data_IF_018896035763
#
_entry.id   IF_018896035763
#
_cell.length_a   1.000
_cell.length_b   1.000
_cell.length_c   1.000
_cell.angle_alpha   90.00
_cell.angle_beta   90.00
_cell.angle_gamma   90.00
#
_symmetry.space_group_name_H-M   'P 1'
#
loop_
_entity.id
_entity.type
_entity.pdbx_description
1 polymer ?
#
# COMPACT_ATOMS: atom_id res chain seq x y z
N UNK A 1 -14.22 -42.32 8.12
CA UNK A 1 -13.99 -42.69 6.74
C UNK A 1 -13.05 -41.29 5.93
N UNK A 2 -11.92 -42.03 5.46
CA UNK A 2 -11.31 -41.02 4.54
C UNK A 2 -10.63 -41.11 3.40
N UNK A 3 -10.80 -39.71 2.74
CA UNK A 3 -10.44 -39.43 1.21
C UNK A 3 -9.51 -38.63 1.20
N UNK A 4 -8.36 -39.31 1.37
CA UNK A 4 -7.01 -38.17 1.30
C UNK A 4 -7.48 -38.00 -0.41
N UNK A 5 -7.05 -36.46 -1.07
CA UNK A 5 -6.94 -36.37 -2.98
C UNK A 5 -5.43 -35.97 -2.59
N UNK A 6 -5.11 -36.71 -3.14
CA UNK A 6 -3.35 -36.70 -3.92
C UNK A 6 -3.68 -35.55 -5.56
N UNK A 7 -3.18 -34.85 -5.34
CA UNK A 7 -3.05 -34.18 -6.69
C UNK A 7 -1.33 -33.60 -6.98
N UNK A 8 -1.23 -33.89 -8.37
CA UNK A 8 -0.14 -34.69 -8.64
C UNK A 8 0.42 -33.47 -9.17
N UNK A 9 1.74 -32.90 -8.59
CA UNK A 9 3.07 -31.88 -9.83
C UNK A 9 2.86 -32.56 -11.10
N UNK A 10 3.28 -31.44 -11.91
CA UNK A 10 3.74 -31.71 -13.38
C UNK A 10 4.61 -30.37 -13.72
N UNK A 11 5.83 -30.74 -13.64
CA UNK A 11 7.01 -29.95 -13.95
C UNK A 11 7.20 -30.16 -15.41
N UNK A 12 7.13 -29.47 -16.33
CA UNK A 12 7.68 -29.34 -17.68
C UNK A 12 8.99 -28.15 -17.85
N UNK A 13 10.00 -28.31 -18.46
CA UNK A 13 10.74 -27.85 -18.64
C UNK A 13 11.98 -28.48 -19.66
N UNK A 14 12.15 -27.26 -20.15
CA UNK A 14 13.34 -27.12 -21.26
C UNK A 14 12.47 -27.06 -23.15
N UNK A 15 12.73 -26.82 -23.88
CA UNK A 15 14.15 -26.51 -24.46
C UNK A 15 14.40 -25.38 -25.29
N UNK A 16 15.50 -24.38 -25.46
CA UNK A 16 15.57 -23.36 -25.93
C UNK A 16 16.36 -23.24 -27.08
N UNK A 17 16.57 -23.02 -28.24
CA UNK A 17 17.15 -22.96 -29.15
C UNK A 17 16.93 -21.97 -30.25
N UNK A 18 18.06 -21.21 -30.09
CA UNK A 18 18.29 -19.81 -31.14
C UNK A 18 19.58 -20.27 -31.92
N UNK A 19 18.86 -20.36 -33.22
CA UNK A 19 20.23 -19.67 -34.50
C UNK A 19 19.13 -19.08 -35.69
N UNK A 20 19.93 -17.90 -36.32
CA UNK A 20 19.26 -17.12 -37.55
C UNK A 20 19.64 -17.49 -38.37
N UNK A 21 18.50 -16.71 -39.49
CA UNK A 21 19.45 -16.56 -41.07
C UNK A 21 19.38 -17.45 -41.89
N UNK A 22 18.85 -16.91 -43.16
CA UNK A 22 18.50 -17.30 -44.27
C UNK A 22 18.62 -18.61 -45.14
N UNK A 23 17.96 -19.06 -45.31
CA UNK A 23 18.01 -19.19 -47.13
C UNK A 23 16.47 -20.19 -47.68
N UNK A 24 15.61 -19.47 -48.03
CA UNK A 24 14.55 -19.96 -49.37
C UNK A 24 14.36 -18.97 -50.18
N UNK A 25 14.30 -18.88 -51.54
CA UNK A 25 13.88 -17.59 -52.43
C UNK A 25 13.42 -18.53 -53.46
N UNK A 26 12.22 -17.78 -53.70
CA UNK A 26 10.98 -17.97 -54.65
C UNK A 26 10.40 -19.34 -54.66
N UNK A 27 8.94 -19.54 -54.89
CA UNK A 27 8.34 -18.41 -55.77
C UNK A 27 6.83 -19.56 -56.15
N UNK A 28 5.86 -18.86 -56.23
CA UNK A 28 4.61 -19.14 -57.13
C UNK A 28 3.36 -18.67 -56.29
N UNK A 29 2.60 -17.72 -56.72
CA UNK A 29 1.42 -17.63 -56.98
C UNK A 29 0.46 -17.75 -55.81
N UNK A 30 -0.71 -16.66 -55.62
CA UNK A 30 -2.01 -16.40 -55.19
C UNK A 30 -2.52 -15.16 -54.57
N UNK A 31 -3.21 -14.54 -55.18
CA UNK A 31 -3.38 -13.36 -55.45
C UNK A 31 -3.93 -12.62 -54.34
N UNK A 32 -3.92 -10.98 -54.16
CA UNK A 32 -4.19 -10.44 -53.08
C UNK A 32 -5.11 -9.45 -53.61
N UNK A 33 -6.46 -9.08 -53.47
CA UNK A 33 -6.81 -7.88 -53.66
C UNK A 33 -6.62 -6.85 -52.60
N UNK A 34 -7.32 -5.42 -52.65
CA UNK A 34 -6.46 -4.26 -52.07
C UNK A 34 -7.85 -3.87 -51.28
N UNK A 35 -7.51 -2.69 -49.45
CA UNK A 35 -8.08 -2.17 -49.26
C UNK A 35 -9.08 -1.11 -49.84
N UNK A 36 -10.03 -0.87 -49.67
CA UNK A 36 -11.07 0.28 -49.89
C UNK A 36 -11.26 1.44 -48.64
N UNK A 37 -11.36 2.92 -49.55
CA UNK A 37 -12.13 4.01 -48.54
C UNK A 37 -12.83 4.39 -49.31
N UNK A 38 -13.76 5.24 -48.50
CA UNK A 38 -14.43 6.70 -48.81
C UNK A 38 -15.31 6.49 -49.57
N UNK A 39 -16.50 7.04 -49.03
CA UNK A 39 -17.42 8.32 -49.26
C UNK A 39 -18.64 8.38 -48.61
N UNK A 40 -19.03 9.51 -48.20
CA UNK A 40 -19.81 9.77 -47.34
C UNK A 40 -21.64 9.78 -48.36
N UNK A 41 -22.17 10.14 -47.57
CA UNK A 41 -23.90 10.82 -47.63
C UNK A 41 -24.77 11.18 -46.47
N UNK A 42 -25.05 12.56 -47.14
CA UNK A 42 -26.15 13.72 -45.75
C UNK A 42 -27.63 13.01 -45.80
N UNK A 43 -28.31 12.98 -44.83
CA UNK A 43 -30.22 13.54 -44.62
C UNK A 43 -30.42 14.21 -43.34
N UNK A 44 -31.09 14.96 -43.83
CA UNK A 44 -31.29 15.76 -42.67
C UNK A 44 -33.22 15.83 -42.92
N UNK A 45 -33.89 15.88 -41.84
CA UNK A 45 -33.65 16.60 -40.47
C UNK A 45 -34.84 16.47 -39.20
N UNK A 46 -34.43 16.90 -38.07
CA UNK A 46 -35.71 17.37 -37.21
C UNK A 46 -35.20 17.64 -35.24
N UNK A 47 -35.69 18.73 -35.26
CA UNK A 47 -35.59 19.42 -33.72
C UNK A 47 -36.91 19.47 -33.25
N UNK A 48 -36.85 18.58 -31.76
CA UNK A 48 -37.65 19.30 -30.67
C UNK A 48 -36.82 19.35 -29.54
N UNK A 49 -37.56 20.20 -28.29
CA UNK A 49 -36.46 20.48 -27.14
C UNK A 49 -37.52 19.74 -26.13
N UNK A 50 -36.99 20.15 -24.48
CA UNK A 50 -37.41 19.85 -23.00
C UNK A 50 -37.61 18.40 -22.54
N UNK A 51 -37.20 18.14 -21.13
CA UNK A 51 -36.60 19.43 -19.93
C UNK A 51 -37.04 18.49 -18.83
N UNK A 52 -36.68 18.81 -17.90
CA UNK A 52 -36.76 18.46 -16.53
C UNK A 52 -36.92 16.75 -16.59
N UNK A 53 -36.28 16.38 -15.16
CA UNK A 53 -36.31 15.72 -13.74
C UNK A 53 -35.23 16.52 -12.72
N UNK A 54 -35.73 16.82 -12.03
CA UNK A 54 -34.80 17.50 -10.90
C UNK A 54 -34.65 16.40 -9.69
N UNK A 55 -33.67 15.87 -9.89
CA UNK A 55 -32.58 14.87 -8.56
C UNK A 55 -31.64 15.55 -7.58
N UNK A 56 -32.18 16.51 -6.95
CA UNK A 56 -32.10 17.25 -6.04
C UNK A 56 -30.73 16.22 -4.65
N UNK A 57 -30.44 15.95 -5.54
CA UNK A 57 -29.12 14.91 -4.20
C UNK A 57 -28.07 15.67 -4.02
N UNK A 58 -28.71 16.27 -2.62
CA UNK A 58 -27.57 17.23 -1.80
C UNK A 58 -26.23 16.43 -1.21
N UNK A 59 -25.42 15.99 -2.18
CA UNK A 59 -23.92 15.90 -2.10
C UNK A 59 -23.41 17.11 -1.64
N UNK A 60 -23.42 17.19 -0.63
CA UNK A 60 -23.21 18.04 0.66
C UNK A 60 -21.69 17.05 0.71
N UNK A 61 -20.80 18.06 -0.57
CA UNK A 61 -19.23 18.06 -0.44
C UNK A 61 -19.05 19.26 0.91
N UNK A 62 -18.88 18.56 1.56
CA UNK A 62 -17.84 18.52 3.04
C UNK A 62 -16.32 18.98 2.47
N UNK A 63 -15.93 20.03 2.24
CA UNK A 63 -15.00 20.39 1.61
C UNK A 63 -14.16 20.57 2.83
N UNK A 64 -13.45 19.65 3.64
CA UNK A 64 -12.46 19.25 4.59
C UNK A 64 -11.76 20.48 4.39
N UNK A 65 -11.77 21.51 4.96
CA UNK A 65 -11.03 22.30 5.51
C UNK A 65 -9.52 22.11 5.46
N UNK A 66 -8.91 22.67 4.58
CA UNK A 66 -7.20 22.02 4.55
C UNK A 66 -6.05 22.34 5.64
N UNK A 67 -6.80 22.38 6.87
CA UNK A 67 -6.02 22.79 8.15
C UNK A 67 -4.61 21.53 8.01
N UNK A 68 -4.14 21.91 8.59
CA UNK A 68 -3.05 21.16 8.98
C UNK A 68 -3.57 20.55 10.37
N UNK A 69 -3.69 19.21 10.77
CA UNK A 69 -4.09 18.36 12.18
C UNK A 69 -2.86 18.39 12.65
N UNK A 70 -3.31 18.84 13.90
CA UNK A 70 -2.40 18.19 15.35
C UNK A 70 -1.98 16.40 15.09
N UNK A 71 -1.12 16.00 14.67
CA UNK A 71 -0.46 14.90 14.58
C UNK A 71 0.67 14.68 14.95
N UNK A 72 1.35 13.41 16.42
CA UNK A 72 1.64 13.35 17.00
C UNK A 72 2.09 12.32 17.08
N UNK A 73 3.16 11.69 17.63
CA UNK A 73 3.78 9.75 18.06
C UNK A 73 3.03 9.85 19.30
N UNK A 74 2.45 10.49 20.44
CA UNK A 74 1.57 10.17 21.45
C UNK A 74 0.45 9.92 20.98
N UNK A 75 -0.39 10.88 19.74
CA UNK A 75 -1.39 10.33 18.94
C UNK A 75 -1.30 9.01 18.33
N UNK A 76 -0.63 8.55 17.51
CA UNK A 76 -0.25 7.27 16.93
C UNK A 76 -0.22 6.17 17.51
N UNK A 77 0.48 6.23 18.85
CA UNK A 77 0.37 5.46 19.79
C UNK A 77 -0.58 4.78 20.50
N UNK A 78 -1.37 6.09 20.76
CA UNK A 78 -2.57 5.83 21.37
C UNK A 78 -3.86 4.65 20.44
N UNK A 79 -3.19 4.70 19.55
CA UNK A 79 -4.27 4.22 18.23
C UNK A 79 -4.08 2.32 17.90
N UNK A 80 -4.97 1.86 18.58
CA UNK A 80 -4.82 0.35 18.94
C UNK A 80 -5.47 -0.58 17.55
N UNK A 81 -5.33 -1.89 17.47
CA UNK A 81 -5.76 -2.37 16.07
C UNK A 81 -7.15 -2.98 16.70
N UNK A 82 -8.47 -2.72 16.12
CA UNK A 82 -9.36 -3.32 16.40
C UNK A 82 -10.13 -2.35 16.53
N UNK A 83 -9.79 -0.69 17.42
CA UNK A 83 -10.53 0.60 17.30
C UNK A 83 -11.46 0.33 16.55
N UNK A 84 -12.36 1.30 16.46
CA UNK A 84 -13.81 2.12 15.60
C UNK A 84 -13.22 3.14 14.93
N UNK A 85 -13.72 3.87 13.82
CA UNK A 85 -13.42 4.73 13.09
C UNK A 85 -13.43 6.35 14.45
N UNK A 86 -14.87 6.05 14.96
CA UNK A 86 -15.34 6.94 16.33
C UNK A 86 -14.05 7.22 17.03
N UNK A 87 -13.66 6.08 17.10
CA UNK A 87 -12.73 5.71 18.83
C UNK A 87 -11.14 6.44 18.29
N UNK A 88 -11.21 6.10 16.59
CA UNK A 88 -9.49 6.63 16.31
C UNK A 88 -10.03 8.43 15.97
N UNK A 89 -10.76 8.69 16.07
CA UNK A 89 -11.66 10.34 15.65
C UNK A 89 -11.52 11.17 16.99
N UNK A 90 -11.89 10.08 17.76
CA UNK A 90 -11.43 10.73 19.38
C UNK A 90 -10.06 10.67 19.57
N UNK A 91 -9.31 10.10 19.37
CA UNK A 91 -8.07 10.55 19.63
C UNK A 91 -7.13 11.48 18.75
N UNK A 92 -8.13 11.47 17.79
CA UNK A 92 -6.83 12.29 17.01
C UNK A 92 -7.64 13.86 16.84
N UNK A 93 -8.84 14.05 17.58
CA UNK A 93 -9.29 15.64 17.50
C UNK A 93 -10.30 15.92 16.48
N UNK A 94 -10.23 15.19 15.73
CA UNK A 94 -10.96 15.68 14.31
C UNK A 94 -10.91 14.76 13.11
N UNK A 95 -12.35 15.27 12.61
CA UNK A 95 -12.03 13.39 11.07
C UNK A 95 -11.41 13.73 10.57
N UNK A 96 -11.26 12.17 10.05
CA UNK A 96 -9.62 11.92 8.78
C UNK A 96 -10.44 12.38 7.72
N UNK A 97 -9.28 12.67 6.73
CA UNK A 97 -9.63 12.86 5.25
C UNK A 97 -10.03 11.55 4.87
N UNK A 98 -10.69 10.73 3.89
CA UNK A 98 -11.14 9.91 3.33
C UNK A 98 -10.37 9.54 1.88
N UNK A 99 -9.56 8.88 1.57
CA UNK A 99 -8.75 8.42 0.96
C UNK A 99 -8.95 7.58 0.22
N UNK A 100 -9.76 6.24 0.63
CA UNK A 100 -10.82 5.38 -0.17
C UNK A 100 -11.72 5.03 0.74
N UNK A 101 -12.80 4.35 0.13
CA UNK A 101 -14.20 3.64 0.19
C UNK A 101 -14.23 2.55 -0.65
N UNK A 102 -14.77 1.42 0.04
CA UNK A 102 -14.97 0.14 -0.93
C UNK A 102 -16.00 -0.71 -0.26
N UNK A 103 -17.39 -0.59 -0.52
CA UNK A 103 -17.73 -2.05 0.24
C UNK A 103 -19.17 -2.93 -1.16
N UNK A 104 -18.99 -3.91 -0.67
CA UNK A 104 -19.41 -5.04 -1.62
C UNK A 104 -19.95 -5.91 -0.63
N UNK A 105 -20.99 -6.25 -0.46
CA UNK A 105 -21.93 -7.05 0.16
C UNK A 105 -21.71 -6.89 1.70
N UNK A 106 -21.51 -7.67 2.67
CA UNK A 106 -21.44 -7.40 3.38
C UNK A 106 -19.69 -7.00 4.15
N UNK A 107 -18.92 -6.52 3.41
CA UNK A 107 -17.15 -6.17 3.20
C UNK A 107 -17.53 -4.85 3.25
N UNK A 108 -16.83 -3.92 4.25
CA UNK A 108 -16.93 -2.13 3.44
C UNK A 108 -15.07 -2.23 4.68
N UNK A 109 -14.40 -1.37 3.36
CA UNK A 109 -13.22 -0.99 3.54
C UNK A 109 -13.00 0.57 3.60
N UNK A 110 -12.52 1.27 4.69
CA UNK A 110 -12.69 2.39 4.80
C UNK A 110 -10.92 2.80 4.62
N UNK A 111 -10.21 4.37 4.28
CA UNK A 111 -9.09 4.47 4.68
C UNK A 111 -8.96 6.03 4.63
N UNK A 112 -7.99 6.43 5.96
CA UNK A 112 -8.27 7.59 6.15
C UNK A 112 -7.23 8.27 6.71
N UNK A 113 -6.78 9.54 6.53
CA UNK A 113 -5.40 10.34 6.38
C UNK A 113 -5.73 11.70 7.22
N UNK A 114 -5.06 11.72 8.15
CA UNK A 114 -4.80 12.83 9.34
C UNK A 114 -3.44 13.38 8.32
N UNK A 115 -2.86 14.67 7.85
CA UNK A 115 -1.46 15.79 7.41
C UNK A 115 -1.62 16.47 8.71
N UNK A 116 -0.43 16.67 9.15
CA UNK A 116 -0.08 17.61 9.68
C UNK A 116 1.00 18.48 9.50
N UNK A 117 2.09 18.95 9.84
CA UNK A 117 3.08 20.32 9.51
C UNK A 117 3.86 19.04 8.00
N UNK A 118 3.91 20.14 6.95
CA UNK A 118 5.12 19.74 5.51
C UNK A 118 4.97 18.21 5.37
N UNK A 119 5.16 16.78 5.71
CA UNK A 119 5.28 15.85 5.29
C UNK A 119 4.48 14.63 6.73
N UNK A 120 4.39 15.28 7.36
CA UNK A 120 3.84 14.29 8.46
C UNK A 120 2.22 14.25 8.65
N UNK A 121 1.98 12.56 8.50
CA UNK A 121 0.84 12.17 8.17
C UNK A 121 0.77 10.97 9.35
N UNK A 122 -1.10 10.48 9.72
CA UNK A 122 -1.34 9.55 10.39
C UNK A 122 -1.94 8.49 8.89
N UNK A 123 -2.10 7.81 8.99
CA UNK A 123 -2.86 6.87 8.06
C UNK A 123 -3.63 5.64 9.00
N UNK A 124 -4.84 5.64 8.61
CA UNK A 124 -5.41 4.33 9.01
C UNK A 124 -6.21 3.64 7.66
N UNK A 125 -6.96 2.04 7.79
CA UNK A 125 -7.50 1.95 7.30
C UNK A 125 -8.41 0.41 7.86
N UNK A 126 -9.76 0.61 8.38
CA UNK A 126 -10.82 0.31 9.01
C UNK A 126 -11.22 -1.14 7.97
N UNK A 127 -11.28 -2.22 8.08
CA UNK A 127 -12.16 -3.49 7.95
C UNK A 127 -13.99 -2.92 8.71
N UNK A 128 -14.34 -2.98 8.19
CA UNK A 128 -15.85 -2.98 8.97
C UNK A 128 -16.10 -2.79 10.78
N UNK A 129 -15.69 -1.68 10.39
CA UNK A 129 -15.57 -0.37 11.51
C UNK A 129 -14.32 -0.73 12.39
N UNK A 130 -13.16 -1.92 12.09
CA UNK A 130 -12.22 -2.62 13.09
C UNK A 130 -10.95 -1.83 12.14
N UNK A 131 -10.26 -1.26 12.74
CA UNK A 131 -8.57 -0.77 12.37
C UNK A 131 -8.18 -1.98 12.17
N UNK A 132 -7.79 -1.94 11.04
CA UNK A 132 -6.63 -3.14 10.57
C UNK A 132 -5.49 -3.11 9.99
N UNK A 133 -4.96 -1.71 10.07
CA UNK A 133 -4.00 -1.00 9.41
C UNK A 133 -3.17 0.40 10.14
N UNK A 134 -2.79 0.85 10.84
CA UNK A 134 -2.45 2.27 11.03
C UNK A 134 -0.54 2.43 10.46
N UNK A 135 -0.35 3.92 9.89
CA UNK A 135 1.31 3.94 9.42
C UNK A 135 1.14 5.48 10.10
N UNK A 136 2.45 5.67 10.25
CA UNK A 136 2.97 7.08 10.09
C UNK A 136 4.06 7.43 9.55
N UNK A 137 4.36 8.58 8.69
CA UNK A 137 5.46 9.51 8.32
C UNK A 137 5.74 10.43 8.56
N UNK A 138 7.00 11.00 8.89
CA UNK A 138 7.12 12.55 9.23
C UNK A 138 7.01 12.74 10.62
N UNK A 139 6.58 12.30 11.39
CA UNK A 139 5.87 12.93 12.60
C UNK A 139 6.93 12.80 14.13
N UNK A 140 8.67 12.66 13.62
CA UNK A 140 9.47 12.90 14.14
C UNK A 140 10.25 13.02 13.46
N UNK A 141 11.73 13.56 14.00
CA UNK A 141 12.92 14.22 13.11
C UNK A 141 13.21 13.06 12.16
N UNK A 142 13.75 13.56 10.53
CA UNK A 142 14.55 12.66 10.15
C UNK A 142 16.18 12.46 10.28
N UNK A 143 16.77 13.08 11.52
CA UNK A 143 17.73 12.65 11.76
C UNK A 143 17.86 12.21 13.33
N UNK A 144 18.34 10.90 13.47
CA UNK A 144 18.20 10.73 15.20
C UNK A 144 19.25 10.30 15.82
N UNK A 145 19.51 9.86 16.91
CA UNK A 145 20.35 9.59 17.89
C UNK A 145 20.65 7.92 18.17
N UNK A 146 20.15 6.91 17.25
CA UNK A 146 20.25 5.75 17.65
C UNK A 146 21.72 5.33 17.08
N UNK A 147 22.24 4.72 17.63
CA UNK A 147 23.63 3.99 17.78
C UNK A 147 23.46 2.71 17.05
N UNK A 148 23.59 3.08 15.55
CA UNK A 148 23.58 2.26 14.57
C UNK A 148 24.50 2.17 13.42
N UNK A 149 25.28 0.86 13.09
CA UNK A 149 26.30 0.87 12.42
C UNK A 149 26.20 -0.48 11.26
N UNK A 150 27.23 -0.45 10.28
CA UNK A 150 27.05 -1.85 9.26
C UNK A 150 27.28 -2.29 10.17
N UNK A 151 28.25 -2.79 11.22
CA UNK A 151 28.13 -3.97 12.04
C UNK A 151 27.24 -4.27 12.86
N UNK A 152 26.91 -3.29 13.70
CA UNK A 152 25.40 -3.99 13.81
C UNK A 152 24.00 -4.38 13.60
N UNK A 153 24.32 -3.69 11.80
CA UNK A 153 23.03 -3.98 10.51
C UNK A 153 23.54 -5.46 10.12
N UNK A 154 24.67 -6.34 10.38
CA UNK A 154 25.26 -7.19 9.91
C UNK A 154 24.67 -8.17 10.77
N UNK A 155 24.90 -8.09 11.82
CA UNK A 155 24.36 -9.15 13.10
C UNK A 155 22.73 -9.44 12.72
N UNK A 156 22.24 -8.45 12.69
CA UNK A 156 20.69 -8.68 12.77
C UNK A 156 20.50 -9.81 11.33
N UNK A 157 19.35 -10.77 11.25
CA UNK A 157 19.05 -12.02 10.66
C UNK A 157 17.50 -12.10 10.54
N UNK A 158 17.24 -12.39 9.05
CA UNK A 158 15.88 -12.91 9.15
C UNK A 158 15.50 -14.21 10.00
N UNK A 159 13.92 -14.01 10.44
CA UNK A 159 13.62 -14.73 11.35
C UNK A 159 13.91 -14.22 13.16
N UNK A 160 14.42 -13.32 13.23
CA UNK A 160 14.87 -12.78 14.68
C UNK A 160 13.55 -11.93 15.10
N UNK A 161 13.06 -12.08 16.51
CA UNK A 161 12.25 -11.45 16.67
C UNK A 161 12.45 -10.12 17.38
N UNK A 162 11.74 -8.92 17.09
CA UNK A 162 11.25 -7.27 17.12
C UNK A 162 12.74 -7.41 18.85
N UNK A 163 12.37 -8.11 19.39
CA UNK A 163 13.49 -7.92 20.52
C UNK A 163 15.19 -8.54 20.09
N UNK A 164 15.06 -9.54 19.59
CA UNK A 164 16.46 -9.42 19.27
C UNK A 164 17.16 -8.36 18.68
N UNK A 165 16.84 -8.31 17.57
CA UNK A 165 17.06 -6.95 16.75
C UNK A 165 17.06 -5.85 17.62
N UNK A 166 16.10 -5.31 18.88
CA UNK A 166 16.16 -4.47 19.45
C UNK A 166 17.95 -4.52 20.81
N UNK A 167 17.55 -5.84 20.97
CA UNK A 167 19.14 -5.87 21.95
C UNK A 167 20.38 -6.07 20.87
N UNK A 168 20.35 -5.78 19.50
CA UNK A 168 21.79 -6.09 18.74
C UNK A 168 22.11 -4.54 18.63
N UNK A 169 21.01 -3.66 18.24
CA UNK A 169 20.78 -2.18 18.44
C UNK A 169 21.32 -1.32 19.13
N UNK A 170 20.81 -1.82 20.45
CA UNK A 170 20.36 -1.00 21.75
C UNK A 170 19.79 -0.09 22.05
N UNK A 171 18.24 -0.01 21.30
CA UNK A 171 17.51 0.65 21.59
C UNK A 171 16.32 0.55 20.96
N UNK A 172 14.99 1.07 21.22
CA UNK A 172 13.94 0.66 21.01
C UNK A 172 13.81 1.40 19.55
N UNK A 173 13.10 0.99 18.41
CA UNK A 173 12.56 1.22 17.17
C UNK A 173 11.45 2.04 17.29
N UNK A 174 11.35 3.08 16.18
CA UNK A 174 9.89 4.28 16.04
C UNK A 174 9.28 3.58 15.04
N UNK A 175 8.12 2.89 15.79
CA UNK A 175 6.99 1.73 14.71
C UNK A 175 6.64 3.05 14.00
N UNK A 176 6.69 2.47 12.57
CA UNK A 176 6.03 3.13 11.28
C UNK A 176 4.73 2.56 10.68
N UNK A 177 4.73 1.28 10.70
CA UNK A 177 3.41 0.80 10.24
C UNK A 177 3.22 -0.53 11.59
N UNK A 178 1.71 -0.98 11.13
CA UNK A 178 1.42 -1.86 11.82
C UNK A 178 0.14 -2.16 10.87
N UNK A 179 0.11 -3.36 10.50
CA UNK A 179 -1.52 -4.08 10.31
C UNK A 179 -1.69 -5.66 11.33
N UNK A 180 -2.46 -5.91 11.36
CA UNK A 180 -3.63 -6.96 11.46
C UNK A 180 -4.55 -7.09 10.87
N UNK A 181 -4.25 -8.95 10.01
CA UNK A 181 -5.36 -9.53 9.77
C UNK A 181 -5.45 -10.53 10.50
N UNK A 182 -6.55 -11.79 10.56
CA UNK A 182 -7.41 -12.61 10.92
C UNK A 182 -5.90 -13.74 10.44
N UNK A 183 -4.90 -13.70 9.84
CA UNK A 183 -4.10 -14.74 9.17
C UNK A 183 -2.66 -14.68 9.68
N UNK A 184 -2.29 -13.28 9.97
CA UNK A 184 -0.84 -12.48 10.59
C UNK A 184 -1.12 -11.16 11.23
N UNK A 185 -0.13 -11.02 11.91
CA UNK A 185 -0.08 -9.51 12.27
C UNK A 185 1.87 -9.02 11.45
N UNK A 186 1.72 -7.95 11.01
CA UNK A 186 3.37 -7.04 10.13
C UNK A 186 2.91 -5.98 11.45
N UNK A 187 4.84 -5.55 11.52
CA UNK A 187 5.16 -4.41 12.34
C UNK A 187 6.29 -3.88 11.49
N UNK A 188 6.45 -2.89 11.28
CA UNK A 188 7.41 -1.94 10.17
C UNK A 188 8.34 -0.99 11.49
N UNK A 189 9.40 -1.34 11.99
CA UNK A 189 9.67 -0.13 12.42
C UNK A 189 10.93 0.25 12.11
N UNK A 190 11.47 1.67 11.94
CA UNK A 190 12.88 2.27 11.84
C UNK A 190 13.54 2.77 12.85
N UNK A 191 14.90 2.58 12.71
CA UNK A 191 16.16 3.26 14.02
C UNK A 191 17.11 4.44 13.02
N UNK A 192 16.59 5.67 13.82
CA UNK A 192 17.39 6.60 12.78
C UNK A 192 18.88 7.06 13.75
N UNK A 193 20.41 7.10 13.08
CA UNK A 193 21.24 7.32 13.48
C UNK A 193 21.39 8.96 13.31
N UNK A 194 22.75 9.43 13.41
CA UNK A 194 23.10 10.48 13.04
C UNK A 194 23.43 10.95 11.49
N UNK A 195 23.56 11.83 10.88
CA UNK A 195 23.97 12.03 9.35
C UNK A 195 22.89 11.52 8.70
N UNK A 196 21.84 11.19 8.73
CA UNK A 196 20.33 10.77 8.43
C UNK A 196 20.48 9.24 8.20
N UNK A 197 21.51 8.79 8.99
CA UNK A 197 21.70 6.82 8.75
C UNK A 197 20.11 6.57 9.47
N UNK A 198 20.10 5.63 9.03
CA UNK A 198 18.99 4.56 9.78
C UNK A 198 19.02 2.77 9.09
N UNK A 199 18.16 2.29 9.43
CA UNK A 199 17.80 0.36 9.73
C UNK A 199 16.27 0.65 9.58
N UNK A 200 16.05 0.30 8.39
CA UNK A 200 14.59 -0.30 8.23
C UNK A 200 14.17 -1.76 8.32
N UNK A 201 13.25 -2.06 9.16
CA UNK A 201 12.80 -3.78 9.44
C UNK A 201 11.58 -3.61 9.05
N UNK A 202 10.85 -4.56 8.80
CA UNK A 202 9.67 -5.69 8.46
C UNK A 202 9.49 -7.07 9.37
N UNK A 203 8.46 -6.64 10.13
CA UNK A 203 8.56 -8.41 10.82
C UNK A 203 7.31 -8.82 10.76
N UNK A 204 6.73 -9.90 10.17
CA UNK A 204 5.77 -10.57 10.27
C UNK A 204 5.36 -11.95 11.68
N UNK A 205 4.78 -11.89 12.40
CA UNK A 205 4.31 -12.95 13.26
C UNK A 205 5.21 -12.48 14.54
N UNK A 206 5.96 -11.79 14.79
CA UNK A 206 7.13 -11.35 15.44
C UNK A 206 8.32 -11.97 14.72
N UNK A 207 8.12 -11.90 13.62
CA UNK A 207 9.42 -13.03 13.08
C UNK A 207 10.27 -11.62 11.86
N UNK A 208 11.52 -11.29 11.79
CA UNK A 208 11.92 -10.20 10.84
C UNK A 208 12.14 -11.27 9.30
N UNK A 209 11.17 -10.19 8.36
CA UNK A 209 10.80 -10.56 6.88
C UNK A 209 12.05 -10.25 6.25
N UNK A 210 12.03 -8.82 6.36
CA UNK A 210 13.24 -8.34 5.72
C UNK A 210 13.69 -6.66 6.74
N UNK A 211 15.24 -6.38 5.94
CA UNK A 211 15.61 -4.86 6.38
C UNK A 211 16.07 -4.22 5.40
N UNK A 212 16.60 -2.68 6.11
CA UNK A 212 17.53 -2.13 4.54
C UNK A 212 17.81 -1.18 5.53
N UNK A 213 19.12 -0.47 4.88
CA UNK A 213 19.88 0.68 5.61
C UNK A 213 20.09 1.43 4.56
N UNK A 214 20.20 2.66 4.89
CA UNK A 214 21.08 3.92 4.24
C UNK A 214 21.99 4.75 4.83
N UNK A 215 23.15 4.80 4.56
CA UNK A 215 24.05 6.07 5.28
C UNK A 215 24.59 5.45 6.51
N UNK A 216 24.40 3.98 6.80
CA UNK A 216 25.42 3.72 7.31
C UNK A 216 26.79 3.63 7.22
N UNK A 217 27.78 3.36 8.43
CA UNK A 217 29.45 3.22 8.43
C UNK A 217 29.56 2.04 8.82
#
# INVERSE_FOLDING_TARGET
MNRSILLVMAALLFVALGCNLDQFRGGSDDEVPTPVTDTANDADSDTTADADDGNDSDSTSSSSDGGSADVSMDKFDKIEMGMSYDAVKGIMGSDGNQTSMTKAGNREMASYEWKGEKFAAIRVRFNNDELSYKSQTGLTPANGSADISQAKFNRIEVGMSYDEVKDIIGSDGEMTSHSKFSTFESKSYRWKGSGYSNIFANFRDDKLQNKTQSNLK
#
